data_IF_640972986826
#
_entry.id   IF_640972986826
#
_cell.length_a   1.000
_cell.length_b   1.000
_cell.length_c   1.000
_cell.angle_alpha   90.00
_cell.angle_beta   90.00
_cell.angle_gamma   90.00
#
_symmetry.space_group_name_H-M   'P 1'
#
loop_
_entity.id
_entity.type
_entity.pdbx_description
1 polymer ?
#
# COMPACT_ATOMS: atom_id res chain seq x y z
N UNK A 1 -2.54 29.88 20.59
CA UNK A 1 -3.48 29.97 21.60
C UNK A 1 -3.22 30.29 22.75
N UNK A 2 -3.20 30.86 23.92
CA UNK A 2 -3.08 31.54 25.11
C UNK A 2 -3.69 30.34 26.49
N UNK A 3 -2.53 29.53 26.89
CA UNK A 3 -3.23 28.86 27.81
C UNK A 3 -3.81 29.48 28.65
N UNK A 4 -4.79 28.82 29.18
CA UNK A 4 -5.85 28.98 30.66
C UNK A 4 -4.95 29.16 31.61
N UNK A 5 -4.62 30.45 32.02
CA UNK A 5 -3.35 30.84 33.57
C UNK A 5 -3.03 29.74 33.77
N UNK A 6 -2.04 28.64 33.86
CA UNK A 6 -1.34 27.75 34.34
C UNK A 6 -1.52 26.12 34.04
N UNK A 7 -2.38 26.29 33.19
CA UNK A 7 -2.81 24.60 32.06
C UNK A 7 -2.06 24.47 30.38
N UNK A 8 -1.37 23.36 30.62
CA UNK A 8 -0.92 23.10 29.17
C UNK A 8 -1.59 23.46 28.30
N UNK A 9 -0.63 23.87 27.13
CA UNK A 9 -1.57 24.37 25.81
C UNK A 9 -2.36 23.19 24.93
N UNK A 10 -1.90 22.46 24.92
CA UNK A 10 -1.71 21.06 24.25
C UNK A 10 -3.12 20.71 24.17
N UNK A 11 -3.57 20.57 22.82
CA UNK A 11 -5.27 19.83 22.51
C UNK A 11 -4.91 19.22 21.43
N UNK A 12 -5.77 18.38 21.30
CA UNK A 12 -6.15 16.83 20.40
C UNK A 12 -6.52 17.14 19.26
N UNK A 13 -6.65 16.05 18.34
CA UNK A 13 -7.96 16.97 17.11
C UNK A 13 -9.42 16.66 17.79
N UNK A 14 -9.47 15.98 18.42
CA UNK A 14 -10.92 15.43 19.24
C UNK A 14 -11.34 16.65 20.26
N UNK A 15 -10.16 17.63 20.11
CA UNK A 15 -10.63 18.94 21.39
C UNK A 15 -10.33 18.38 22.75
N UNK A 16 -10.02 17.50 23.24
CA UNK A 16 -9.36 17.15 24.46
C UNK A 16 -8.37 17.58 25.01
N UNK A 17 -7.99 18.43 25.91
CA UNK A 17 -7.41 19.57 26.55
C UNK A 17 -6.41 18.96 27.82
N UNK A 18 -5.17 18.73 27.77
CA UNK A 18 -4.78 18.42 28.76
C UNK A 18 -4.46 19.14 30.17
N UNK A 19 -4.55 18.44 31.03
CA UNK A 19 -4.66 19.05 32.26
C UNK A 19 -3.86 19.03 33.40
N UNK A 20 -2.96 19.12 32.56
CA UNK A 20 -1.48 19.07 33.90
C UNK A 20 -0.62 20.59 33.38
N UNK A 21 -0.42 21.02 35.04
CA UNK A 21 0.32 22.24 34.93
C UNK A 21 1.37 22.55 33.75
N UNK A 22 0.97 23.63 33.21
CA UNK A 22 1.99 23.85 31.90
C UNK A 22 3.65 24.59 33.37
N UNK A 23 4.59 24.28 32.26
CA UNK A 23 5.82 24.62 32.55
C UNK A 23 5.93 26.39 31.67
N UNK A 24 7.23 26.75 31.90
CA UNK A 24 7.53 28.07 31.07
C UNK A 24 7.64 28.54 29.92
N UNK A 25 7.71 26.95 28.74
CA UNK A 25 7.26 26.93 27.73
C UNK A 25 5.34 26.51 27.10
N UNK A 26 4.85 27.17 28.32
CA UNK A 26 2.98 26.88 28.25
C UNK A 26 2.74 25.13 27.79
N UNK A 27 3.86 24.23 28.04
CA UNK A 27 2.85 22.95 27.59
C UNK A 27 3.60 22.26 29.24
N UNK A 28 2.83 21.18 29.37
CA UNK A 28 3.27 20.38 30.63
C UNK A 28 4.41 19.27 30.27
N UNK A 29 5.18 18.90 31.31
CA UNK A 29 5.98 17.89 30.98
C UNK A 29 6.39 17.00 29.89
N UNK A 30 5.21 16.49 30.15
CA UNK A 30 4.65 15.11 28.69
C UNK A 30 4.45 15.92 27.23
N UNK A 31 3.93 17.23 27.17
CA UNK A 31 4.16 17.62 25.96
C UNK A 31 5.13 18.44 25.49
N UNK A 32 5.96 18.95 26.45
CA UNK A 32 6.91 19.60 25.85
C UNK A 32 8.09 19.20 25.42
N UNK A 33 8.43 19.79 24.12
CA UNK A 33 9.98 18.86 23.18
C UNK A 33 11.33 19.64 23.64
N UNK A 34 10.74 20.35 24.62
CA UNK A 34 12.41 20.86 25.16
C UNK A 34 12.97 20.55 26.30
N UNK A 35 11.92 19.54 27.42
CA UNK A 35 12.14 19.03 27.83
C UNK A 35 12.61 17.61 27.73
N UNK A 36 14.18 17.15 28.34
CA UNK A 36 14.79 15.91 27.59
C UNK A 36 14.62 14.90 28.61
N UNK A 37 13.47 13.42 28.23
CA UNK A 37 13.39 12.71 29.14
C UNK A 37 14.13 11.08 28.96
N UNK A 38 15.06 11.19 28.27
CA UNK A 38 15.72 10.26 27.96
C UNK A 38 16.47 9.68 29.10
N UNK A 39 17.04 9.89 30.00
CA UNK A 39 17.50 9.49 31.13
C UNK A 39 16.06 9.32 32.21
N UNK A 40 15.24 9.90 32.20
CA UNK A 40 13.84 9.62 32.66
C UNK A 40 13.51 7.97 32.96
N UNK A 41 12.93 7.40 34.11
CA UNK A 41 11.83 6.60 34.26
C UNK A 41 10.74 6.78 34.13
N UNK A 42 10.49 6.76 33.05
CA UNK A 42 8.93 7.41 32.13
C UNK A 42 8.12 6.19 32.27
N UNK A 43 8.76 4.66 31.88
CA UNK A 43 7.53 3.88 31.82
C UNK A 43 6.30 3.47 32.65
N UNK A 44 6.56 3.61 33.89
CA UNK A 44 5.52 3.32 34.95
C UNK A 44 4.36 4.69 35.08
N UNK A 45 5.04 5.76 34.69
CA UNK A 45 3.82 6.99 34.70
C UNK A 45 3.23 7.24 33.46
N UNK A 46 3.39 6.59 32.36
CA UNK A 46 2.94 6.29 30.65
C UNK A 46 1.79 5.33 30.92
N UNK A 47 2.38 4.38 31.73
CA UNK A 47 0.92 3.02 32.20
C UNK A 47 -0.15 2.99 32.93
N UNK A 48 0.42 4.11 34.04
CA UNK A 48 -0.73 4.75 34.84
C UNK A 48 -1.42 5.83 34.02
N UNK A 49 -0.78 6.48 33.45
CA UNK A 49 -1.81 7.78 32.60
C UNK A 49 -2.42 6.84 31.45
N UNK A 50 -2.50 5.91 31.02
CA UNK A 50 -3.01 5.02 30.41
C UNK A 50 -4.10 4.39 31.10
N UNK A 51 -4.11 3.74 32.42
CA UNK A 51 -4.86 2.90 32.82
C UNK A 51 -5.81 4.20 33.43
N UNK A 52 -5.24 5.12 33.76
CA UNK A 52 -6.47 6.71 34.06
C UNK A 52 -7.61 6.76 32.66
N UNK A 53 -7.34 6.02 31.78
CA UNK A 53 -8.41 6.61 30.57
C UNK A 53 -7.70 7.60 30.02
N UNK A 54 -6.90 8.48 29.87
CA UNK A 54 -6.05 9.67 29.62
C UNK A 54 -5.33 9.39 28.16
N UNK A 55 -6.07 9.73 27.06
CA UNK A 55 -5.22 9.90 25.86
C UNK A 55 -3.54 10.31 25.95
N UNK A 56 -2.91 9.56 25.82
CA UNK A 56 -0.77 9.80 25.57
C UNK A 56 -0.61 10.35 24.21
N UNK A 57 -2.13 11.43 23.30
CA UNK A 57 -1.69 11.98 22.13
C UNK A 57 -0.51 13.22 22.57
N UNK A 58 -0.15 13.26 21.42
CA UNK A 58 1.00 14.55 21.40
C UNK A 58 2.44 13.98 22.33
N UNK A 59 2.29 13.05 23.14
CA UNK A 59 3.46 13.06 23.74
C UNK A 59 4.75 13.00 23.28
N UNK A 60 5.88 13.47 24.22
CA UNK A 60 7.30 13.44 23.40
C UNK A 60 8.36 12.91 24.30
N UNK A 61 8.53 11.80 23.62
CA UNK A 61 8.93 10.83 24.50
C UNK A 61 10.16 10.17 23.45
N UNK A 62 10.57 10.84 22.89
CA UNK A 62 11.83 10.72 21.87
C UNK A 62 13.19 10.21 22.85
N UNK A 63 13.84 9.04 22.34
CA UNK A 63 15.25 8.64 23.23
C UNK A 63 15.29 7.84 24.48
N UNK A 64 13.50 7.87 24.76
CA UNK A 64 13.31 6.89 26.03
C UNK A 64 13.34 5.45 26.10
N UNK A 65 14.10 5.02 27.11
CA UNK A 65 13.60 3.58 27.29
C UNK A 65 12.28 3.39 27.67
N UNK A 66 11.49 2.71 26.69
CA UNK A 66 10.25 2.06 26.91
C UNK A 66 10.11 0.56 26.83
N UNK A 67 11.40 0.41 26.91
CA UNK A 67 11.29 -1.89 26.77
C UNK A 67 10.09 -2.15 27.66
N UNK A 68 9.33 -3.38 27.34
CA UNK A 68 8.26 -3.55 28.18
C UNK A 68 7.21 -2.92 28.73
N UNK A 69 6.93 -2.06 27.18
CA UNK A 69 5.84 -0.95 28.10
C UNK A 69 4.41 -1.35 27.15
N UNK A 70 3.92 -1.37 28.65
CA UNK A 70 2.38 -2.22 28.27
C UNK A 70 1.36 -1.15 28.20
N UNK A 71 0.82 -0.70 26.57
CA UNK A 71 -0.47 0.21 26.39
C UNK A 71 -1.70 -0.79 25.90
N UNK A 72 -1.96 -2.23 26.68
CA UNK A 72 -3.25 -2.61 26.36
C UNK A 72 -4.31 -2.63 27.23
N UNK A 73 -5.00 -2.14 26.98
CA UNK A 73 -6.59 -1.46 27.18
C UNK A 73 -7.94 -2.47 27.28
N UNK A 74 -7.34 -2.96 28.61
CA UNK A 74 -8.06 -4.69 28.64
C UNK A 74 -9.84 -4.07 28.85
N UNK A 75 -10.65 -5.08 28.59
CA UNK A 75 -12.12 -5.43 28.47
C UNK A 75 -11.96 -3.81 27.80
N UNK A 76 -11.92 -3.60 26.64
CA UNK A 76 -11.94 -2.23 25.85
C UNK A 76 -12.33 -2.77 24.10
N UNK A 77 -13.00 -2.59 23.24
CA UNK A 77 -12.96 -3.04 21.99
C UNK A 77 -11.64 -2.03 21.14
N UNK A 78 -11.08 -0.91 21.96
CA UNK A 78 -10.15 -0.32 21.50
C UNK A 78 -9.54 0.52 22.05
N UNK A 79 -8.21 0.30 21.66
CA UNK A 79 -6.72 0.61 22.18
C UNK A 79 -6.55 1.92 23.04
N UNK A 80 -5.52 2.06 23.57
CA UNK A 80 -5.33 3.70 23.56
C UNK A 80 -4.67 4.66 22.51
N UNK A 81 -5.37 5.85 22.85
CA UNK A 81 -5.09 7.24 21.98
C UNK A 81 -3.38 7.46 22.08
N UNK A 82 -2.91 7.32 21.29
CA UNK A 82 -1.20 7.41 21.13
C UNK A 82 -0.99 8.46 19.94
N UNK A 83 -2.08 9.29 19.80
CA UNK A 83 -2.13 10.02 18.16
C UNK A 83 -0.63 11.08 18.32
N UNK A 84 -0.08 11.40 17.18
CA UNK A 84 1.22 12.42 16.89
C UNK A 84 2.15 12.25 18.08
N UNK A 85 2.52 11.04 18.84
CA UNK A 85 3.55 10.83 19.56
C UNK A 85 5.21 10.44 18.86
N UNK A 86 5.82 11.23 20.14
CA UNK A 86 7.39 11.49 19.54
C UNK A 86 7.51 10.56 19.77
N UNK A 87 8.07 8.97 19.47
CA UNK A 87 8.70 7.84 19.39
C UNK A 87 10.03 8.13 18.98
N UNK A 88 10.91 8.87 18.77
CA UNK A 88 11.87 9.22 17.40
C UNK A 88 12.87 9.02 19.00
N UNK A 89 13.90 7.61 17.97
CA UNK A 89 14.83 6.60 18.64
C UNK A 89 14.62 6.56 20.01
N UNK A 90 13.02 6.27 20.26
CA UNK A 90 12.43 5.53 21.96
C UNK A 90 12.99 3.64 21.47
N UNK A 91 13.50 3.39 22.68
CA UNK A 91 13.60 1.52 22.52
C UNK A 91 11.87 1.20 23.08
N UNK A 92 11.02 0.72 22.01
CA UNK A 92 10.46 0.41 22.38
C UNK A 92 9.85 -1.47 22.51
N UNK A 93 11.24 -2.38 22.83
CA UNK A 93 11.50 -3.57 22.49
C UNK A 93 10.42 -4.18 23.68
N UNK A 94 9.80 -5.45 22.61
CA UNK A 94 8.63 -6.18 23.48
C UNK A 94 7.30 -5.37 24.12
N UNK A 95 7.39 -4.11 23.85
CA UNK A 95 6.25 -3.22 24.17
C UNK A 95 4.84 -4.20 23.87
N UNK A 96 3.54 -3.84 24.60
CA UNK A 96 2.42 -4.36 23.90
C UNK A 96 1.50 -3.67 23.63
N UNK A 97 1.40 -3.56 22.04
CA UNK A 97 0.63 -2.41 21.42
C UNK A 97 -0.42 -2.75 20.83
N UNK A 98 -0.71 -3.64 21.09
CA UNK A 98 -2.30 -4.75 20.88
C UNK A 98 -3.61 -3.90 20.53
N UNK A 99 -3.94 -3.04 19.08
CA UNK A 99 -5.45 -2.46 18.96
C UNK A 99 -4.68 -0.91 19.30
N UNK A 100 -3.44 -0.41 19.16
CA UNK A 100 -2.77 1.18 19.96
C UNK A 100 -3.12 2.38 18.49
N UNK A 101 -3.87 3.25 18.79
CA UNK A 101 -3.79 4.02 17.57
C UNK A 101 -2.70 4.97 18.07
N UNK A 102 -1.58 4.79 16.93
CA UNK A 102 -0.22 5.28 16.47
C UNK A 102 -0.27 6.43 15.63
N UNK A 103 -1.81 6.68 15.56
CA UNK A 103 -2.04 7.87 14.05
C UNK A 103 -0.98 9.41 13.85
N UNK A 104 -0.40 9.31 13.21
CA UNK A 104 0.32 10.29 12.76
C UNK A 104 1.53 10.38 13.74
N UNK A 105 1.85 9.68 14.43
CA UNK A 105 2.96 9.25 15.21
C UNK A 105 4.56 9.29 14.37
N UNK A 106 5.43 9.76 15.54
CA UNK A 106 6.92 9.38 14.92
C UNK A 106 7.40 8.18 15.23
N UNK A 107 7.71 6.83 14.50
CA UNK A 107 8.57 5.93 14.89
C UNK A 107 9.73 6.05 14.54
N UNK A 108 10.02 7.03 13.78
CA UNK A 108 11.46 7.27 13.24
C UNK A 108 12.31 6.82 14.19
N UNK A 109 13.35 5.78 13.61
CA UNK A 109 14.66 5.10 14.37
C UNK A 109 14.27 4.44 15.48
N UNK A 110 12.91 4.46 16.00
CA UNK A 110 12.58 3.53 17.06
C UNK A 110 12.75 1.68 17.02
N UNK A 111 13.17 1.68 18.29
CA UNK A 111 13.40 -0.10 18.30
C UNK A 111 12.11 -0.42 18.62
N UNK A 112 11.37 -1.57 17.59
CA UNK A 112 10.10 -2.66 17.79
C UNK A 112 10.64 -3.79 17.93
N UNK A 113 11.28 -4.52 18.04
CA UNK A 113 11.90 -5.77 18.19
C UNK A 113 11.31 -6.14 19.01
N UNK A 114 10.44 -7.47 18.93
CA UNK A 114 9.43 -8.49 19.29
C UNK A 114 8.41 -7.37 19.85
N UNK A 115 7.90 -6.49 19.63
CA UNK A 115 6.32 -5.25 19.85
C UNK A 115 6.00 -6.02 19.44
N UNK A 116 4.22 -6.45 20.38
CA UNK A 116 3.14 -6.19 19.67
C UNK A 116 2.41 -5.59 19.18
N UNK A 117 2.39 -5.47 17.54
CA UNK A 117 1.27 -4.38 17.12
C UNK A 117 0.37 -4.93 16.21
N UNK A 118 0.24 -5.76 17.04
CA UNK A 118 -1.51 -6.55 16.17
C UNK A 118 -2.72 -5.36 16.30
N UNK A 119 -3.36 -5.50 15.10
CA UNK A 119 -4.59 -4.48 15.04
C UNK A 119 -3.99 -2.67 15.35
N UNK A 120 -3.23 -2.61 15.41
CA UNK A 120 -2.52 -1.18 15.83
C UNK A 120 -2.79 -0.46 14.29
N UNK A 121 -2.94 0.82 15.07
CA UNK A 121 -3.54 1.94 13.85
C UNK A 121 -2.05 2.42 13.41
N UNK A 122 -1.43 2.31 11.96
CA UNK A 122 -0.42 2.82 12.05
C UNK A 122 -0.33 4.29 10.95
N UNK A 123 -1.50 4.86 10.55
CA UNK A 123 -1.86 5.58 8.98
C UNK A 123 -1.25 6.91 9.51
N UNK A 124 -0.47 7.33 8.59
CA UNK A 124 0.52 8.38 8.76
C UNK A 124 1.62 8.61 9.81
N UNK A 125 2.24 7.13 10.20
CA UNK A 125 2.95 7.44 10.85
C UNK A 125 4.33 7.55 10.50
N UNK A 126 5.43 7.72 10.88
CA UNK A 126 6.53 7.79 10.02
C UNK A 126 7.79 6.54 11.03
N UNK A 127 7.41 6.12 9.74
CA UNK A 127 8.26 4.77 10.22
C UNK A 127 9.86 4.75 9.93
N UNK A 128 10.66 5.93 9.41
CA UNK A 128 11.49 5.91 8.34
C UNK A 128 12.83 5.07 9.85
N UNK A 129 13.33 4.06 9.09
CA UNK A 129 14.37 3.60 10.07
C UNK A 129 13.96 2.70 11.47
N UNK A 130 12.64 2.82 11.32
CA UNK A 130 12.67 1.97 12.58
C UNK A 130 12.52 0.44 12.49
N UNK A 131 13.11 0.01 14.18
CA UNK A 131 13.61 -1.75 13.66
C UNK A 131 12.18 -2.56 14.16
N UNK A 132 11.80 -3.13 13.02
CA UNK A 132 10.67 -4.06 13.10
C UNK A 132 10.97 -5.50 13.22
N UNK A 133 12.44 -5.60 13.86
CA UNK A 133 12.30 -7.30 13.81
C UNK A 133 11.62 -8.31 14.71
N UNK A 134 10.99 -9.18 14.32
CA UNK A 134 10.51 -9.76 15.32
C UNK A 134 8.95 -9.14 16.15
N UNK A 135 8.71 -8.16 15.49
CA UNK A 135 7.28 -7.43 15.69
C UNK A 135 6.31 -8.23 15.05
N UNK A 136 5.42 -8.59 16.19
CA UNK A 136 3.92 -8.52 15.27
C UNK A 136 3.10 -8.09 14.18
N UNK A 137 2.75 -7.96 13.37
CA UNK A 137 2.69 -7.00 12.19
C UNK A 137 1.31 -7.29 11.42
N UNK A 138 0.28 -8.54 11.92
CA UNK A 138 -0.95 -8.91 11.96
C UNK A 138 -1.90 -7.68 12.15
N UNK A 139 -2.84 -7.49 10.88
CA UNK A 139 -4.18 -6.71 11.29
C UNK A 139 -3.60 -5.27 11.32
N UNK A 140 -2.27 -4.77 11.17
CA UNK A 140 -2.00 -3.61 11.32
C UNK A 140 -3.08 -2.37 10.04
N UNK A 141 -3.14 -1.15 10.58
CA UNK A 141 -4.17 -0.61 9.92
C UNK A 141 -2.87 0.53 9.30
N UNK A 142 -2.33 0.15 8.39
CA UNK A 142 -1.19 1.38 7.67
C UNK A 142 -1.67 2.33 7.06
N UNK A 143 -3.08 2.66 6.66
CA UNK A 143 -3.38 3.37 5.96
C UNK A 143 -3.03 3.49 4.35
N UNK A 144 -3.83 4.30 3.66
CA UNK A 144 -4.16 3.88 2.08
C UNK A 144 -2.92 4.47 1.17
N UNK A 145 -1.96 5.51 2.63
CA UNK A 145 -0.85 5.84 1.76
C UNK A 145 0.32 6.07 2.78
N UNK A 146 1.43 6.20 2.67
CA UNK A 146 2.58 6.23 3.86
C UNK A 146 2.20 7.74 3.88
N UNK A 147 2.98 8.28 4.91
CA UNK A 147 3.17 9.75 5.70
C UNK A 147 4.09 10.29 3.88
N UNK A 148 5.18 10.20 3.83
CA UNK A 148 6.38 10.01 3.05
C UNK A 148 6.18 10.08 1.38
N UNK A 149 4.61 9.30 1.34
CA UNK A 149 3.79 9.08 0.08
C UNK A 149 3.35 10.32 -0.14
N UNK A 150 2.42 10.90 0.57
CA UNK A 150 1.90 11.70 0.27
C UNK A 150 2.23 13.07 0.33
N UNK A 151 3.49 13.39 1.40
CA UNK A 151 4.55 14.49 1.04
C UNK A 151 5.29 14.30 -0.13
N UNK A 152 5.76 13.61 -0.75
CA UNK A 152 6.32 13.13 -2.06
C UNK A 152 5.54 13.61 -3.24
N UNK A 153 4.07 13.22 -3.30
CA UNK A 153 3.11 13.95 -3.94
C UNK A 153 2.81 15.39 -4.18
N UNK A 154 2.93 15.88 -2.77
CA UNK A 154 3.13 17.35 -2.67
C UNK A 154 4.13 18.04 -3.28
N UNK A 155 5.45 17.43 -2.90
CA UNK A 155 6.53 18.23 -3.36
C UNK A 155 6.45 18.34 -4.87
N UNK A 156 6.25 16.92 -5.28
CA UNK A 156 6.33 16.96 -6.90
C UNK A 156 4.94 17.69 -7.46
N UNK A 157 4.18 18.29 -7.05
CA UNK A 157 3.72 19.42 -7.93
C UNK A 157 3.54 20.14 -7.54
N UNK A 158 4.41 20.96 -6.17
CA UNK A 158 4.92 22.12 -6.24
C UNK A 158 6.46 22.46 -7.11
N UNK A 159 6.49 21.38 -7.58
CA UNK A 159 7.80 21.47 -8.81
C UNK A 159 9.29 21.06 -7.56
N UNK A 160 9.08 20.78 -6.90
CA UNK A 160 10.71 20.55 -5.94
C UNK A 160 10.67 19.32 -6.10
N UNK A 161 11.56 18.46 -7.40
CA UNK A 161 11.62 17.93 -7.66
C UNK A 161 13.00 16.66 -6.81
N UNK A 162 13.59 17.62 -5.93
CA UNK A 162 14.72 17.07 -5.07
C UNK A 162 13.99 16.53 -4.24
N UNK A 163 13.63 17.31 -3.20
CA UNK A 163 12.33 16.71 -2.09
C UNK A 163 11.59 15.60 -2.28
N UNK A 164 10.97 15.87 -3.48
CA UNK A 164 10.41 14.45 -4.11
C UNK A 164 10.72 13.40 -4.13
N UNK A 165 11.70 13.59 -4.51
CA UNK A 165 12.70 12.18 -4.86
C UNK A 165 13.35 11.66 -3.62
N UNK A 166 13.83 12.42 -2.86
CA UNK A 166 14.69 12.40 -1.21
C UNK A 166 13.26 11.66 -0.49
N UNK A 167 12.08 12.25 -0.43
CA UNK A 167 10.76 11.32 0.12
C UNK A 167 10.34 10.19 -0.56
N UNK A 168 10.82 9.92 -1.67
CA UNK A 168 10.41 8.85 -2.42
C UNK A 168 11.55 7.61 -2.14
N UNK A 169 12.69 7.84 -2.08
CA UNK A 169 14.17 6.95 -0.73
C UNK A 169 13.16 6.48 0.68
N UNK A 170 12.83 7.38 1.24
CA UNK A 170 12.70 7.27 2.15
C UNK A 170 11.25 6.44 2.29
N UNK A 171 10.27 6.21 1.67
CA UNK A 171 8.73 5.95 1.16
C UNK A 171 9.48 4.02 1.24
N UNK A 172 10.84 4.17 0.17
CA UNK A 172 11.08 2.82 -0.53
C UNK A 172 11.84 2.23 0.69
N UNK A 173 12.48 2.84 1.55
CA UNK A 173 13.00 2.08 2.74
C UNK A 173 12.07 1.38 3.69
N UNK A 174 11.16 2.35 4.08
CA UNK A 174 10.21 2.06 5.02
C UNK A 174 9.08 0.51 3.98
N UNK A 175 8.99 0.77 3.04
CA UNK A 175 8.17 -0.11 2.56
C UNK A 175 9.13 -1.86 2.50
N UNK A 176 10.26 -1.53 2.28
CA UNK A 176 11.57 -2.67 2.29
C UNK A 176 11.54 -3.15 3.25
N UNK A 177 11.48 -2.64 4.68
CA UNK A 177 11.19 -3.08 5.70
C UNK A 177 10.35 -3.54 6.20
N UNK A 178 9.10 -3.27 5.84
CA UNK A 178 7.83 -3.70 6.26
C UNK A 178 7.72 -4.82 5.73
N UNK A 179 8.10 -4.74 4.27
CA UNK A 179 8.10 -5.76 3.74
C UNK A 179 8.84 -7.56 3.81
N UNK A 180 10.25 -7.11 4.53
CA UNK A 180 10.80 -8.34 4.89
C UNK A 180 10.73 -8.75 5.71
N UNK A 181 10.27 -8.06 7.05
CA UNK A 181 9.20 -8.81 8.19
C UNK A 181 7.86 -9.13 8.21
N UNK A 182 7.55 -8.93 6.88
CA UNK A 182 5.83 -9.31 6.72
C UNK A 182 6.32 -10.95 6.20
N UNK A 183 7.33 -11.09 4.95
CA UNK A 183 7.91 -12.11 4.58
C UNK A 183 8.17 -12.96 5.45
N UNK A 184 9.27 -12.76 6.94
CA UNK A 184 9.72 -13.48 8.05
C UNK A 184 8.42 -14.16 8.60
N UNK A 185 7.59 -13.41 8.59
CA UNK A 185 6.37 -13.92 9.35
C UNK A 185 5.74 -14.95 8.82
N UNK A 186 5.32 -15.17 7.74
CA UNK A 186 4.54 -15.54 6.21
C UNK A 186 3.09 -14.52 6.41
N UNK A 187 3.37 -13.17 6.50
CA UNK A 187 2.10 -12.55 5.82
C UNK A 187 2.35 -12.09 4.24
N UNK A 188 2.34 -12.90 3.38
CA UNK A 188 2.64 -12.79 2.44
C UNK A 188 1.79 -12.00 1.41
N UNK A 189 0.67 -11.53 1.42
CA UNK A 189 -0.55 -10.88 1.45
C UNK A 189 0.26 -9.34 1.61
N UNK A 190 0.36 -8.85 2.42
CA UNK A 190 1.10 -7.59 3.36
C UNK A 190 2.04 -7.68 2.82
N UNK A 191 3.19 -8.46 2.82
CA UNK A 191 4.15 -8.16 1.77
C UNK A 191 4.27 -7.84 0.13
N UNK A 192 3.34 -8.58 -0.06
CA UNK A 192 3.04 -8.29 -1.65
C UNK A 192 2.61 -6.84 -1.96
N UNK A 193 1.54 -6.48 -1.42
CA UNK A 193 1.34 -4.71 -1.34
C UNK A 193 2.63 -3.77 -1.47
N UNK A 194 3.49 -4.05 -0.11
CA UNK A 194 4.59 -2.93 0.07
C UNK A 194 5.47 -3.40 -0.96
N UNK A 195 5.42 -5.12 -1.17
CA UNK A 195 6.65 -4.97 -2.28
C UNK A 195 6.27 -4.18 -3.96
N UNK A 196 5.07 -3.85 -3.81
CA UNK A 196 4.18 -3.29 -5.19
C UNK A 196 4.34 -1.48 -4.95
N UNK A 197 4.63 -1.45 -3.94
CA UNK A 197 4.82 0.03 -3.60
C UNK A 197 5.97 0.27 -3.23
N UNK A 198 6.99 -0.67 -3.00
CA UNK A 198 8.62 -0.38 -3.01
C UNK A 198 9.15 -0.32 -4.50
N UNK A 199 8.76 -1.00 -5.36
CA UNK A 199 8.95 -0.83 -7.27
C UNK A 199 8.41 0.20 -7.99
N UNK A 200 7.02 0.79 -6.75
CA UNK A 200 6.48 1.91 -7.50
C UNK A 200 7.39 3.42 -7.09
N UNK A 201 7.88 3.31 -5.80
CA UNK A 201 8.55 4.36 -5.39
C UNK A 201 10.29 4.26 -5.88
N UNK A 202 10.82 3.23 -6.34
CA UNK A 202 11.99 2.74 -7.08
C UNK A 202 11.77 3.87 -8.67
N UNK A 203 10.38 3.53 -9.14
CA UNK A 203 10.08 3.51 -10.39
C UNK A 203 9.82 5.42 -10.65
N UNK A 204 9.40 6.12 -9.44
CA UNK A 204 9.50 7.72 -9.19
C UNK A 204 10.83 8.35 -9.16
N UNK A 205 11.47 7.65 -8.54
CA UNK A 205 13.40 8.53 -8.71
C UNK A 205 13.73 8.20 -9.82
N UNK A 206 13.30 7.67 -10.85
CA UNK A 206 13.62 7.43 -12.03
C UNK A 206 13.32 8.72 -13.69
N UNK A 207 14.59 9.02 -14.30
CA UNK A 207 14.08 9.61 -15.19
C UNK A 207 13.14 9.42 -16.38
N UNK A 208 12.20 10.76 -16.47
CA UNK A 208 10.88 10.61 -16.93
C UNK A 208 10.93 10.10 -18.28
N UNK A 209 11.97 9.98 -18.97
CA UNK A 209 12.01 10.02 -20.87
C UNK A 209 12.74 8.46 -20.72
N UNK A 210 13.12 7.85 -19.52
CA UNK A 210 13.82 6.63 -19.55
C UNK A 210 13.06 5.03 -19.97
N UNK A 211 13.98 4.19 -20.42
CA UNK A 211 13.26 3.11 -21.03
C UNK A 211 12.95 2.30 -19.77
N UNK A 212 13.50 1.93 -18.89
CA UNK A 212 13.46 1.81 -17.48
C UNK A 212 12.59 2.10 -16.78
N UNK A 213 11.88 3.27 -16.88
CA UNK A 213 10.99 3.55 -16.25
C UNK A 213 9.63 2.92 -17.20
N UNK A 214 9.55 3.67 -18.61
CA UNK A 214 8.42 2.79 -19.33
C UNK A 214 8.52 1.46 -18.95
N UNK A 215 9.34 0.53 -19.30
CA UNK A 215 9.37 -0.73 -19.10
C UNK A 215 8.60 -1.06 -18.15
N UNK A 216 9.03 -0.12 -16.16
CA UNK A 216 8.80 -0.63 -15.21
C UNK A 216 7.22 -0.29 -15.37
N UNK A 217 6.51 0.68 -15.81
CA UNK A 217 5.06 1.38 -15.64
C UNK A 217 4.51 0.12 -16.44
N UNK A 218 4.69 -0.21 -17.67
CA UNK A 218 3.96 -1.67 -18.52
C UNK A 218 3.98 -2.74 -17.81
N UNK A 219 4.79 -3.28 -16.64
CA UNK A 219 5.17 -4.43 -15.61
C UNK A 219 4.56 -4.00 -14.47
N UNK A 220 4.36 -3.01 -14.10
CA UNK A 220 3.18 -2.33 -13.08
C UNK A 220 1.22 -2.65 -13.73
N UNK A 221 0.83 -2.02 -14.65
CA UNK A 221 -0.01 -2.23 -15.36
C UNK A 221 -0.63 -3.82 -15.69
N UNK A 222 0.40 -4.20 -16.50
CA UNK A 222 0.30 -5.81 -16.63
C UNK A 222 0.01 -6.96 -15.51
N UNK A 223 1.05 -6.72 -14.13
CA UNK A 223 0.78 -8.00 -13.76
C UNK A 223 1.14 -7.28 -12.16
N UNK A 224 1.38 -5.88 -11.84
CA UNK A 224 1.91 -5.37 -10.49
C UNK A 224 2.84 -6.28 -9.91
N UNK A 225 3.96 -6.09 -10.55
CA UNK A 225 5.30 -6.65 -10.49
C UNK A 225 5.08 -8.09 -10.34
N UNK A 226 4.26 -8.91 -10.55
CA UNK A 226 4.07 -10.39 -10.81
C UNK A 226 3.68 -10.45 -9.51
N UNK A 227 2.30 -9.61 -8.67
CA UNK A 227 2.03 -9.65 -7.34
C UNK A 227 0.59 -9.84 -7.34
N UNK A 228 -0.37 -9.33 -8.53
CA UNK A 228 -1.42 -9.41 -9.12
C UNK A 228 -2.19 -10.28 -9.89
N UNK A 229 -2.63 -11.11 -9.48
CA UNK A 229 -3.21 -12.32 -10.75
C UNK A 229 -4.18 -11.73 -11.63
N UNK A 230 -5.45 -10.77 -10.69
CA UNK A 230 -6.09 -10.39 -11.13
C UNK A 230 -6.04 -9.24 -12.16
N UNK A 231 -4.97 -8.35 -11.98
CA UNK A 231 -4.27 -7.63 -12.89
C UNK A 231 -4.14 -8.50 -14.91
N UNK A 232 -3.33 -9.33 -14.48
CA UNK A 232 -3.05 -10.07 -15.36
C UNK A 232 -4.60 -10.87 -16.49
N UNK A 233 -6.00 -11.36 -15.67
CA UNK A 233 -7.11 -11.66 -16.20
C UNK A 233 -7.96 -10.34 -16.87
N UNK A 234 -7.68 -9.17 -15.97
CA UNK A 234 -8.17 -7.91 -16.54
C UNK A 234 -7.80 -7.55 -18.13
N UNK A 235 -6.27 -7.60 -17.94
CA UNK A 235 -5.48 -7.18 -19.29
C UNK A 235 -5.83 -8.70 -20.60
N UNK A 236 -6.46 -9.67 -19.76
CA UNK A 236 -6.34 -10.78 -20.63
C UNK A 236 -7.74 -10.68 -21.44
N UNK A 237 -8.80 -10.35 -20.74
CA UNK A 237 -10.46 -9.97 -21.11
C UNK A 237 -10.02 -8.32 -21.97
N UNK A 238 -9.59 -7.55 -21.44
CA UNK A 238 -9.45 -6.53 -22.65
C UNK A 238 -8.44 -6.79 -23.76
N UNK A 239 -7.51 -7.46 -23.75
CA UNK A 239 -7.05 -7.98 -25.00
C UNK A 239 -8.52 -8.70 -26.15
N UNK A 240 -9.04 -9.66 -25.27
CA UNK A 240 -10.11 -10.12 -25.95
C UNK A 240 -10.58 -9.53 -26.92
N UNK A 241 -11.50 -8.64 -25.88
CA UNK A 241 -12.64 -7.77 -26.14
C UNK A 241 -11.99 -6.80 -27.41
N UNK A 242 -11.04 -6.47 -27.17
CA UNK A 242 -10.01 -5.25 -28.07
C UNK A 242 -9.71 -5.83 -29.35
N UNK A 243 -9.50 -7.20 -29.40
CA UNK A 243 -8.85 -7.86 -30.63
C UNK A 243 -10.81 -8.34 -31.42
N UNK A 244 -11.68 -8.86 -30.60
CA UNK A 244 -13.11 -9.01 -30.76
C UNK A 244 -13.58 -7.61 -31.41
N UNK A 245 -13.35 -6.58 -30.82
CA UNK A 245 -13.74 -5.58 -31.63
C UNK A 245 -12.97 -4.80 -33.10
N UNK A 246 -11.99 -5.57 -33.37
CA UNK A 246 -11.58 -5.23 -34.63
C UNK A 246 -11.49 -6.24 -35.60
N UNK A 247 -11.77 -7.41 -35.40
CA UNK A 247 -12.52 -8.51 -35.52
C UNK A 247 -13.51 -7.76 -36.48
N UNK A 248 -14.60 -7.52 -35.46
CA UNK A 248 -15.80 -7.06 -36.65
C UNK A 248 -15.85 -6.12 -36.97
N UNK A 249 -15.06 -5.22 -36.47
CA UNK A 249 -14.91 -3.50 -37.60
C UNK A 249 -14.08 -4.00 -39.14
N UNK A 250 -13.57 -5.19 -39.30
CA UNK A 250 -12.95 -5.70 -40.32
C UNK A 250 -13.46 -6.88 -41.03
N UNK A 251 -14.74 -7.52 -40.60
CA UNK A 251 -15.68 -8.35 -41.73
C UNK A 251 -15.07 -9.43 -41.74
N UNK A 252 -14.44 -9.96 -40.10
CA UNK A 252 -13.76 -11.40 -40.67
C UNK A 252 -14.53 -12.99 -40.72
N UNK A 253 -15.67 -12.48 -40.32
CA UNK A 253 -16.92 -13.58 -39.96
C UNK A 253 -17.89 -13.47 -40.65
N UNK A 254 -18.35 -12.83 -42.08
CA UNK A 254 -19.12 -12.68 -43.04
C UNK A 254 -19.01 -13.30 -43.93
N UNK A 255 -17.98 -14.50 -44.43
CA UNK A 255 -18.19 -15.65 -45.24
C UNK A 255 -18.87 -16.88 -44.63
N UNK A 256 -19.17 -17.03 -43.38
CA UNK A 256 -19.55 -18.53 -43.09
C UNK A 256 -20.96 -18.68 -43.37
N UNK A 257 -21.28 -19.46 -44.69
CA UNK A 257 -22.88 -20.03 -44.66
C UNK A 257 -24.15 -20.34 -43.59
N UNK A 258 -23.68 -19.78 -42.76
CA UNK A 258 -24.28 -20.13 -41.26
C UNK A 258 -25.28 -19.57 -41.08
N UNK A 259 -25.36 -17.90 -41.84
CA UNK A 259 -26.10 -16.59 -41.54
C UNK A 259 -27.34 -16.75 -42.64
N UNK A 260 -27.62 -17.16 -43.29
CA UNK A 260 -28.64 -17.27 -44.54
C UNK A 260 -29.71 -16.85 -43.84
N UNK A 261 -30.80 -15.33 -43.49
CA UNK A 261 -31.85 -15.42 -43.24
C UNK A 261 -31.99 -14.52 -41.64
N UNK A 262 -30.80 -14.12 -41.52
CA UNK A 262 -30.67 -13.03 -40.50
C UNK A 262 -30.27 -11.53 -40.66
N UNK A 263 -32.06 -10.83 -40.51
CA UNK A 263 -31.51 -9.79 -40.95
C UNK A 263 -32.11 -8.31 -39.91
N UNK A 264 -31.22 -7.33 -40.15
CA UNK A 264 -31.15 -5.93 -39.36
C UNK A 264 -30.05 -6.06 -38.10
N UNK A 265 -30.44 -5.47 -37.41
CA UNK A 265 -29.64 -5.43 -35.53
C UNK A 265 -29.40 -7.05 -35.28
N UNK A 266 -30.03 -7.92 -35.33
CA UNK A 266 -29.87 -9.12 -35.26
C UNK A 266 -28.34 -9.87 -35.84
N UNK A 267 -28.33 -9.12 -37.12
CA UNK A 267 -26.97 -10.17 -37.74
C UNK A 267 -26.03 -9.19 -36.77
N UNK A 268 -26.04 -7.97 -36.97
CA UNK A 268 -24.93 -7.37 -36.10
C UNK A 268 -24.43 -7.92 -34.67
N UNK A 269 -24.97 -8.25 -33.92
CA UNK A 269 -25.16 -8.69 -32.44
C UNK A 269 -24.64 -9.94 -32.61
N UNK A 270 -25.08 -10.74 -33.32
CA UNK A 270 -24.45 -12.36 -33.61
C UNK A 270 -22.98 -11.96 -33.96
N UNK A 271 -22.81 -11.15 -35.38
CA UNK A 271 -21.45 -11.08 -36.01
C UNK A 271 -20.50 -10.61 -34.61
N UNK A 272 -20.77 -9.68 -33.82
CA UNK A 272 -19.95 -9.35 -32.63
C UNK A 272 -19.84 -10.94 -31.80
N UNK A 273 -20.54 -11.48 -31.74
CA UNK A 273 -20.65 -12.97 -30.34
C UNK A 273 -19.89 -13.45 -31.04
N UNK A 274 -19.36 -13.91 -32.42
CA UNK A 274 -18.79 -14.70 -33.19
C UNK A 274 -17.32 -13.73 -33.30
N UNK A 275 -17.23 -12.61 -33.31
CA UNK A 275 -15.73 -12.14 -33.06
C UNK A 275 -15.04 -12.33 -31.67
N UNK A 276 -15.87 -12.40 -30.82
CA UNK A 276 -15.53 -12.94 -29.54
C UNK A 276 -15.31 -14.07 -29.09
N UNK A 277 -15.98 -14.79 -29.73
CA UNK A 277 -15.57 -15.92 -29.80
C UNK A 277 -14.44 -16.53 -30.38
N UNK A 278 -14.77 -15.81 -31.62
CA UNK A 278 -12.81 -15.88 -32.78
C UNK A 278 -12.02 -15.56 -31.59
N UNK A 279 -11.79 -14.48 -31.26
CA UNK A 279 -10.88 -13.54 -30.19
C UNK A 279 -10.41 -14.50 -29.02
N UNK A 280 -11.33 -15.35 -28.36
CA UNK A 280 -11.44 -16.31 -27.22
C UNK A 280 -10.45 -17.47 -27.75
N UNK A 281 -10.97 -17.73 -28.96
CA UNK A 281 -10.46 -19.62 -29.31
C UNK A 281 -8.91 -18.58 -30.01
N UNK A 282 -8.52 -17.60 -30.50
CA UNK A 282 -7.40 -17.35 -30.83
C UNK A 282 -5.97 -17.13 -29.78
N UNK A 283 -7.07 -16.65 -28.77
CA UNK A 283 -6.28 -16.01 -27.48
C UNK A 283 -5.60 -17.38 -26.66
N UNK A 284 -7.02 -17.85 -26.63
CA UNK A 284 -6.50 -19.62 -26.50
C UNK A 284 -5.38 -19.94 -26.91
N UNK A 285 -5.07 -19.84 -28.14
CA UNK A 285 -4.52 -20.72 -29.28
C UNK A 285 -5.01 -22.17 -29.41
N UNK A 286 -6.50 -22.24 -29.29
CA UNK A 286 -7.00 -23.49 -29.31
C UNK A 286 -7.33 -23.74 -31.07
N UNK A 287 -7.50 -22.96 -31.72
CA UNK A 287 -7.70 -22.67 -33.12
C UNK A 287 -8.55 -23.92 -33.48
N UNK A 288 -10.15 -23.97 -33.50
CA UNK A 288 -10.92 -24.86 -34.10
C UNK A 288 -11.32 -24.75 -35.71
N UNK A 289 -10.78 -24.16 -36.63
CA UNK A 289 -10.69 -24.03 -37.53
C UNK A 289 -12.21 -23.41 -38.53
N UNK A 290 -12.98 -23.32 -38.08
CA UNK A 290 -14.89 -22.79 -38.14
C UNK A 290 -14.46 -21.22 -38.86
N UNK A 291 -13.75 -20.51 -38.34
CA UNK A 291 -13.42 -19.09 -38.52
C UNK A 291 -11.98 -18.82 -39.10
N UNK A 292 -11.94 -18.19 -40.38
CA UNK A 292 -10.33 -17.94 -41.02
C UNK A 292 -10.08 -16.54 -41.16
N UNK A 293 -9.58 -16.11 -40.34
CA UNK A 293 -9.09 -14.59 -40.73
C UNK A 293 -8.43 -14.09 -42.13
N UNK A 294 -9.36 -13.27 -42.38
CA UNK A 294 -8.83 -12.70 -43.93
C UNK A 294 -7.83 -11.59 -44.23
N UNK A 295 -7.39 -11.13 -44.94
CA UNK A 295 -6.15 -9.63 -44.85
C UNK A 295 -5.80 -9.44 -43.82
N UNK A 296 -5.83 -8.40 -42.97
CA UNK A 296 -5.30 -7.33 -41.91
C UNK A 296 -5.76 -8.32 -40.58
N UNK A 297 -6.35 -9.31 -40.59
CA UNK A 297 -6.76 -9.62 -39.55
C UNK A 297 -5.94 -10.83 -38.91
N UNK A 298 -5.38 -11.38 -40.38
CA UNK A 298 -4.61 -12.26 -39.86
C UNK A 298 -3.00 -11.69 -39.26
N UNK A 299 -2.90 -10.57 -38.99
CA UNK A 299 -1.50 -10.25 -38.18
C UNK A 299 -2.21 -10.04 -37.12
N UNK A 300 -3.43 -9.24 -37.07
CA UNK A 300 -4.06 -9.90 -36.14
C UNK A 300 -3.95 -10.84 -34.76
N UNK A 301 -4.54 -11.37 -35.65
CA UNK A 301 -4.97 -13.02 -34.85
C UNK A 301 -3.22 -13.56 -34.44
N UNK A 302 -2.18 -13.43 -35.23
CA UNK A 302 -0.81 -14.44 -34.66
C UNK A 302 -0.72 -13.11 -33.82
N UNK A 303 -0.62 -12.06 -33.54
CA UNK A 303 -0.46 -10.75 -32.59
C UNK A 303 -1.30 -11.29 -31.29
N UNK A 304 -2.23 -11.75 -31.62
CA UNK A 304 -3.33 -11.84 -30.32
C UNK A 304 -2.79 -13.37 -29.77
N UNK A 305 -2.66 -14.05 -30.15
CA UNK A 305 -2.25 -15.67 -29.85
C UNK A 305 -1.05 -15.88 -28.98
N UNK A 306 0.37 -15.00 -29.91
CA UNK A 306 1.53 -14.80 -29.45
C UNK A 306 1.16 -14.14 -27.80
N UNK A 307 0.57 -12.93 -27.93
CA UNK A 307 0.17 -12.20 -26.55
C UNK A 307 -0.57 -13.22 -25.57
N UNK A 308 -1.37 -13.90 -26.02
CA UNK A 308 -2.18 -15.07 -25.33
C UNK A 308 -1.31 -16.15 -24.96
N UNK A 309 -0.86 -16.22 -25.06
CA UNK A 309 0.65 -17.87 -24.86
C UNK A 309 1.10 -17.30 -23.93
N UNK A 310 1.57 -15.92 -24.13
CA UNK A 310 2.64 -15.43 -22.79
C UNK A 310 1.76 -14.89 -21.82
N UNK A 311 0.71 -14.32 -21.94
CA UNK A 311 -0.25 -13.69 -20.77
C UNK A 311 -0.68 -15.11 -19.89
N UNK A 312 -1.27 -16.32 -20.44
CA UNK A 312 -1.61 -17.44 -20.08
C UNK A 312 -0.39 -18.08 -19.25
N UNK A 313 1.09 -17.80 -19.74
CA UNK A 313 2.27 -18.51 -18.75
C UNK A 313 2.44 -17.19 -18.01
N UNK A 314 2.26 -16.37 -17.87
CA UNK A 314 2.54 -15.19 -16.76
C UNK A 314 1.35 -15.57 -15.53
N UNK A 315 -0.27 -15.40 -16.08
CA UNK A 315 -1.15 -15.97 -15.14
C UNK A 315 -0.92 -16.74 -13.83
N UNK A 316 -0.59 -18.10 -14.93
CA UNK A 316 0.23 -19.31 -13.74
C UNK A 316 1.48 -18.94 -12.89
N UNK A 317 2.73 -18.31 -13.72
CA UNK A 317 3.85 -17.94 -12.72
C UNK A 317 3.12 -16.93 -11.30
N UNK A 318 1.78 -15.89 -11.94
CA UNK A 318 2.24 -14.82 -10.59
C UNK A 318 1.00 -15.71 -9.92
N UNK A 319 0.17 -16.66 -10.58
CA UNK A 319 -1.25 -17.31 -9.52
C UNK A 319 0.03 -18.14 -8.64
N UNK A 320 1.07 -18.89 -9.29
CA UNK A 320 1.09 -20.02 -8.22
C UNK A 320 2.58 -19.60 -7.21
N UNK A 321 3.17 -18.00 -7.72
CA UNK A 321 3.94 -17.58 -6.90
C UNK A 321 2.84 -16.66 -5.25
N UNK A 322 1.79 -16.42 -6.12
CA UNK A 322 0.86 -16.17 -5.08
C UNK A 322 0.07 -17.03 -4.15
N UNK A 323 0.16 -18.24 -4.45
CA UNK A 323 -0.03 -19.33 -3.76
C UNK A 323 0.65 -20.33 -2.47
N UNK A 324 2.19 -20.19 -3.49
CA UNK A 324 3.41 -20.74 -2.91
C UNK A 324 4.01 -20.23 -1.34
N UNK A 325 3.92 -19.01 -1.69
CA UNK A 325 4.34 -17.90 -1.08
C UNK A 325 3.28 -18.18 0.50
#
# INVERSE_FOLDING_TARGET
>A
MKSEKGRCSYQNPDGWRCDQPCGESGLCYWHDPAVDKSNDNVKQQVEEWAAAGKPLDGFQLARTNLVDLNLVNRGNKVGYSCRNVDFYRADLSEAHFFGLDLRGSSLMKCKLVCANLHCAQLNDCNLLGADLARARLENIHWGRALKQEREAKLAAKVGDRHKASSLCQEAEEVCRNIRKQCEKQGLFETAGEFFQKEMRFRRYQMPLFSLRRIVSKIVDVFCGYGESPARVVLFSIFLILACAIAYFLLDTTSSNPVYAGVEGWQFYAFEFFNAVYFSVVTFTTLGYGDISPVGIARFIAAFEAFLGSFTMALFVVVFVKKMTR
#
